data_IF_788271967459
#
_entry.id   IF_788271967459
#
_cell.length_a   1.000
_cell.length_b   1.000
_cell.length_c   1.000
_cell.angle_alpha   90.00
_cell.angle_beta   90.00
_cell.angle_gamma   90.00
#
_symmetry.space_group_name_H-M   'P 1'
#
loop_
_entity.id
_entity.type
_entity.pdbx_description
1 polymer ?
#
# COMPACT_ATOMS: atom_id res chain seq x y z
N UNK A 1 -55.20 9.54 37.76
CA UNK A 1 -54.61 9.42 39.22
C UNK A 1 -53.84 8.33 38.26
N UNK A 2 -52.10 8.76 37.77
CA UNK A 2 -51.98 8.61 37.18
C UNK A 2 -50.39 8.99 37.10
N UNK A 3 -49.94 10.42 37.18
CA UNK A 3 -48.46 10.70 37.77
C UNK A 3 -47.80 10.48 38.52
N UNK A 4 -48.63 10.29 40.09
CA UNK A 4 -47.44 10.28 41.28
C UNK A 4 -46.87 8.53 41.52
N UNK A 5 -47.29 7.64 40.54
CA UNK A 5 -47.18 6.18 40.47
C UNK A 5 -45.62 6.32 39.43
N UNK A 6 -45.85 7.47 38.42
CA UNK A 6 -44.91 7.52 37.31
C UNK A 6 -43.68 8.05 37.75
N UNK A 7 -43.96 8.89 38.84
CA UNK A 7 -42.64 9.81 39.22
C UNK A 7 -41.90 8.87 40.05
N UNK A 8 -42.72 8.35 41.04
CA UNK A 8 -42.17 7.49 42.17
C UNK A 8 -40.91 6.14 41.49
N UNK A 9 -41.89 5.66 40.50
CA UNK A 9 -40.88 4.54 39.26
C UNK A 9 -39.31 5.28 38.99
N UNK A 10 -39.24 6.35 38.79
CA UNK A 10 -38.26 7.09 38.38
C UNK A 10 -37.22 7.12 39.12
N UNK A 11 -38.21 7.67 40.26
CA UNK A 11 -36.79 8.22 41.85
C UNK A 11 -36.32 6.73 42.18
N UNK A 12 -37.49 5.39 41.91
CA UNK A 12 -36.66 4.52 42.59
C UNK A 12 -35.71 3.77 41.34
N UNK A 13 -35.52 4.26 39.98
CA UNK A 13 -34.68 3.67 39.26
C UNK A 13 -33.26 4.41 39.61
N UNK A 14 -33.01 5.82 39.89
CA UNK A 14 -31.90 6.62 40.04
C UNK A 14 -30.71 5.70 41.27
N UNK A 15 -31.21 5.10 42.55
CA UNK A 15 -30.60 4.89 43.00
C UNK A 15 -29.87 3.21 42.18
N UNK A 16 -30.61 2.65 41.64
CA UNK A 16 -30.25 1.31 41.34
C UNK A 16 -29.06 1.99 39.93
N UNK A 17 -28.73 2.79 39.29
CA UNK A 17 -28.00 3.17 37.91
C UNK A 17 -26.69 3.23 38.96
N UNK A 18 -26.75 4.11 40.10
CA UNK A 18 -25.68 4.56 41.02
C UNK A 18 -24.97 3.11 42.16
N UNK A 19 -25.20 2.37 42.45
CA UNK A 19 -25.16 1.20 42.79
C UNK A 19 -24.18 0.29 41.66
N UNK A 20 -24.83 -0.20 40.14
CA UNK A 20 -24.35 -0.53 39.28
C UNK A 20 -23.19 0.38 38.27
N UNK A 21 -23.19 1.25 38.62
CA UNK A 21 -22.49 2.19 37.79
C UNK A 21 -21.09 1.93 37.69
N UNK A 22 -20.26 1.47 38.73
CA UNK A 22 -19.01 0.84 38.92
C UNK A 22 -18.74 -0.14 38.20
N UNK A 23 -19.98 -1.42 37.93
CA UNK A 23 -19.73 -2.41 37.24
C UNK A 23 -19.54 -2.30 35.91
N UNK A 24 -20.66 -1.42 35.61
CA UNK A 24 -20.89 -1.01 34.24
C UNK A 24 -19.92 -0.30 33.57
N UNK A 25 -19.37 0.64 34.10
CA UNK A 25 -17.47 1.58 33.90
C UNK A 25 -16.56 0.01 34.11
N UNK A 26 -16.21 -0.88 34.99
CA UNK A 26 -15.58 -1.80 34.78
C UNK A 26 -15.13 -2.51 33.58
N UNK A 27 -16.75 -3.01 33.34
CA UNK A 27 -17.02 -4.07 31.89
C UNK A 27 -16.55 -3.39 30.72
N UNK A 28 -16.76 -2.08 30.94
CA UNK A 28 -16.67 -1.35 29.94
C UNK A 28 -15.15 -1.25 29.14
N UNK A 29 -14.34 -1.24 30.54
CA UNK A 29 -12.95 -0.68 30.54
C UNK A 29 -12.53 -2.63 29.95
N UNK A 30 -12.80 -3.56 30.42
CA UNK A 30 -12.49 -4.62 30.47
C UNK A 30 -12.75 -4.57 28.57
N UNK A 31 -13.84 -4.69 28.18
CA UNK A 31 -14.44 -4.42 26.69
C UNK A 31 -13.55 -3.73 25.79
N UNK A 32 -12.91 -2.14 26.27
CA UNK A 32 -12.24 -1.61 25.78
C UNK A 32 -10.91 -2.18 25.41
N UNK A 33 -10.16 -2.76 26.76
CA UNK A 33 -9.00 -3.48 26.41
C UNK A 33 -8.89 -4.91 25.59
N UNK A 34 -10.05 -5.69 25.42
CA UNK A 34 -10.18 -6.58 24.61
C UNK A 34 -10.07 -6.07 22.97
N UNK A 35 -11.09 -4.77 22.94
CA UNK A 35 -11.05 -4.41 21.80
C UNK A 35 -9.97 -3.72 21.03
N UNK A 36 -8.93 -2.99 21.76
CA UNK A 36 -7.42 -2.47 21.80
C UNK A 36 -6.37 -3.85 21.40
N UNK A 37 -6.28 -4.90 22.05
CA UNK A 37 -5.64 -6.31 21.68
C UNK A 37 -6.23 -6.67 20.50
N UNK A 38 -7.60 -6.69 20.25
CA UNK A 38 -8.07 -7.10 18.70
C UNK A 38 -7.70 -6.77 17.80
N UNK A 39 -7.98 -5.18 17.62
CA UNK A 39 -7.01 -4.10 16.92
C UNK A 39 -5.69 -4.31 16.67
N UNK A 40 -4.58 -5.04 17.80
CA UNK A 40 -3.09 -4.80 17.33
C UNK A 40 -2.91 -6.21 16.98
N UNK A 41 -3.94 -6.90 17.26
CA UNK A 41 -3.71 -8.66 16.86
C UNK A 41 -4.24 -8.57 15.11
N UNK A 42 -5.12 -7.86 14.71
CA UNK A 42 -5.61 -7.70 13.41
C UNK A 42 -5.08 -6.41 12.77
N UNK A 43 -4.15 -5.70 13.32
CA UNK A 43 -2.73 -5.11 12.61
C UNK A 43 -1.58 -5.93 11.80
N UNK A 44 -1.18 -6.59 13.28
CA UNK A 44 -0.16 -7.55 13.12
C UNK A 44 -0.47 -8.62 12.13
N UNK A 45 -1.89 -9.38 11.81
CA UNK A 45 -2.58 -10.02 10.72
C UNK A 45 -2.05 -9.56 9.48
N UNK A 46 -2.83 -8.47 9.41
CA UNK A 46 -2.75 -7.49 8.55
C UNK A 46 -1.13 -7.15 7.55
N UNK A 47 -0.39 -6.74 8.62
CA UNK A 47 0.98 -6.51 8.71
C UNK A 47 1.74 -8.03 7.88
N UNK A 48 1.18 -8.79 8.26
CA UNK A 48 1.61 -10.81 8.46
C UNK A 48 1.11 -10.91 6.75
N UNK A 49 -0.30 -10.81 6.36
CA UNK A 49 -0.54 -11.22 5.12
C UNK A 49 -0.96 -9.92 4.14
N UNK A 50 -0.78 -8.79 4.67
CA UNK A 50 -0.60 -7.66 3.52
C UNK A 50 0.57 -6.94 3.76
N UNK A 51 1.30 -7.36 4.20
CA UNK A 51 3.12 -6.96 4.00
C UNK A 51 3.06 -7.82 2.97
N UNK A 52 3.38 -7.28 1.77
CA UNK A 52 3.49 -8.25 0.29
C UNK A 52 4.55 -9.42 0.81
N UNK A 53 4.33 -9.92 0.57
CA UNK A 53 5.78 -11.14 0.69
C UNK A 53 6.71 -10.25 -0.01
N UNK A 54 7.87 -9.91 0.37
CA UNK A 54 9.12 -9.33 -0.41
C UNK A 54 9.99 -10.65 0.05
N UNK A 55 9.15 -11.60 -0.84
CA UNK A 55 10.68 -12.47 -1.69
C UNK A 55 11.18 -11.14 -2.64
N UNK A 56 12.07 -10.10 -1.73
CA UNK A 56 13.10 -9.48 -2.49
C UNK A 56 13.50 -11.00 -3.89
N UNK A 57 12.72 -10.71 -4.67
CA UNK A 57 12.69 -10.90 -6.21
C UNK A 57 14.08 -10.01 -6.66
N UNK A 58 15.22 -10.70 -6.97
CA UNK A 58 16.26 -9.59 -7.47
C UNK A 58 15.69 -9.12 -8.38
N UNK A 59 16.18 -7.65 -8.39
CA UNK A 59 15.36 -6.63 -9.35
C UNK A 59 15.48 -7.75 -11.01
N UNK A 60 17.21 -8.23 -11.37
CA UNK A 60 16.91 -8.88 -12.61
C UNK A 60 16.25 -10.30 -12.31
N UNK A 61 15.74 -10.91 -11.97
CA UNK A 61 15.05 -12.03 -11.74
C UNK A 61 13.68 -11.01 -12.27
N UNK A 62 13.00 -10.15 -11.74
CA UNK A 62 11.51 -9.57 -12.16
C UNK A 62 11.57 -9.27 -13.46
N UNK A 63 12.95 -8.64 -14.15
CA UNK A 63 13.22 -8.10 -15.45
C UNK A 63 13.37 -9.50 -16.39
N UNK A 64 13.44 -11.00 -16.05
CA UNK A 64 13.58 -11.68 -16.70
C UNK A 64 12.20 -12.66 -16.96
N UNK A 65 11.30 -11.92 -16.02
CA UNK A 65 10.35 -12.52 -16.52
C UNK A 65 9.46 -11.99 -17.11
N UNK A 66 9.68 -10.71 -17.69
CA UNK A 66 9.17 -9.80 -18.71
C UNK A 66 9.11 -10.58 -19.73
N UNK A 67 8.00 -10.85 -20.55
CA UNK A 67 8.05 -11.51 -22.23
C UNK A 67 7.56 -9.77 -22.90
N UNK A 68 8.43 -10.38 -23.95
CA UNK A 68 8.55 -9.43 -25.23
C UNK A 68 7.75 -8.63 -25.74
N UNK A 69 6.79 -10.30 -26.28
CA UNK A 69 5.35 -9.92 -26.95
C UNK A 69 4.81 -9.77 -25.79
N UNK A 70 4.72 -9.08 -25.01
CA UNK A 70 3.51 -8.85 -24.10
C UNK A 70 3.28 -7.34 -24.73
N UNK A 71 1.42 -7.32 -25.06
CA UNK A 71 1.17 -5.70 -25.11
C UNK A 71 1.35 -4.74 -24.12
N UNK A 72 1.21 -5.37 -23.12
CA UNK A 72 1.50 -3.94 -21.70
C UNK A 72 2.93 -4.30 -21.49
N UNK A 73 4.00 -4.52 -22.10
CA UNK A 73 5.41 -4.71 -21.95
C UNK A 73 6.19 -3.65 -20.77
N UNK A 74 5.87 -2.03 -22.00
CA UNK A 74 6.31 -0.46 -21.22
C UNK A 74 5.75 -0.19 -20.08
N UNK A 75 4.27 -0.73 -19.82
CA UNK A 75 3.77 -0.38 -18.07
C UNK A 75 4.31 -1.24 -17.50
N UNK A 76 4.53 -2.75 -17.69
CA UNK A 76 5.32 -3.11 -16.85
C UNK A 76 6.61 -2.77 -16.25
N UNK A 77 7.40 -2.83 -17.32
CA UNK A 77 8.78 -2.45 -17.17
C UNK A 77 9.03 -0.99 -16.38
N UNK A 78 8.22 -0.51 -16.69
CA UNK A 78 7.76 1.56 -15.78
C UNK A 78 7.49 0.56 -14.58
N UNK A 79 6.98 0.08 -14.66
CA UNK A 79 6.31 0.14 -13.32
C UNK A 79 7.26 -0.78 -12.26
N UNK A 80 7.85 -1.92 -13.06
CA UNK A 80 9.05 -2.47 -12.43
C UNK A 80 10.26 -1.59 -12.07
N UNK A 81 10.51 -0.78 -12.87
CA UNK A 81 11.68 0.33 -12.46
C UNK A 81 11.32 1.63 -11.73
N UNK A 82 10.22 1.39 -11.60
CA UNK A 82 9.62 2.52 -10.09
C UNK A 82 9.34 1.71 -8.68
N UNK A 83 9.08 0.52 -8.63
CA UNK A 83 9.19 -0.66 -7.69
C UNK A 83 10.44 -0.88 -7.54
N UNK A 84 11.80 -1.06 -8.19
CA UNK A 84 12.54 -1.03 -7.24
C UNK A 84 13.78 0.55 -7.49
N UNK A 85 13.01 1.69 -7.83
CA UNK A 85 13.26 3.02 -7.31
C UNK A 85 12.74 3.08 -5.91
N UNK A 86 11.44 2.77 -5.51
CA UNK A 86 11.24 3.17 -3.96
C UNK A 86 11.52 1.20 -3.13
N UNK A 87 11.98 0.50 -3.74
CA UNK A 87 12.56 -0.44 -2.71
C UNK A 87 14.06 -0.35 -2.64
N UNK A 88 14.86 0.64 -3.70
CA UNK A 88 16.49 1.15 -3.32
C UNK A 88 16.06 2.26 -2.16
N UNK A 89 15.42 2.78 -1.86
CA UNK A 89 14.81 4.01 -1.06
C UNK A 89 15.31 5.23 -1.71
N UNK A 90 15.82 5.39 -3.14
CA UNK A 90 15.96 6.16 -3.94
C UNK A 90 14.66 7.21 -4.16
N UNK A 91 13.96 6.72 -4.44
CA UNK A 91 12.30 7.39 -4.29
C UNK A 91 11.74 6.80 -3.30
N UNK A 92 10.98 7.87 -2.50
CA UNK A 92 10.08 7.13 -1.84
C UNK A 92 8.47 7.35 -2.25
N UNK A 93 7.56 6.59 -2.70
CA UNK A 93 6.29 6.64 -3.18
C UNK A 93 7.10 6.20 -4.74
N UNK A 94 7.47 5.85 -5.39
CA UNK A 94 7.94 5.82 -6.54
C UNK A 94 6.80 5.47 -7.60
N UNK A 95 5.67 4.32 -7.09
CA UNK A 95 5.03 3.64 -7.79
C UNK A 95 3.69 4.80 -7.97
N UNK A 96 3.69 5.35 -7.31
CA UNK A 96 2.47 6.75 -6.88
C UNK A 96 3.02 7.99 -7.79
N UNK A 97 4.18 8.20 -7.91
CA UNK A 97 4.78 9.43 -8.68
C UNK A 97 5.03 9.36 -9.89
N UNK A 98 4.81 10.72 -10.51
CA UNK A 98 4.67 10.45 -12.22
C UNK A 98 6.26 10.88 -12.48
N UNK A 99 6.52 10.30 -13.63
CA UNK A 99 7.69 10.81 -14.29
C UNK A 99 8.12 11.78 -14.11
N UNK A 100 7.65 12.79 -14.40
CA UNK A 100 8.22 14.35 -13.68
C UNK A 100 8.62 14.52 -12.36
N UNK A 101 7.86 14.14 -11.81
CA UNK A 101 8.50 13.76 -10.17
C UNK A 101 9.80 13.09 -9.70
N UNK A 102 9.89 11.35 -10.55
CA UNK A 102 11.00 11.06 -10.91
C UNK A 102 12.45 11.31 -11.18
N UNK A 103 11.79 12.21 -11.91
CA UNK A 103 13.02 12.70 -13.22
C UNK A 103 13.68 13.95 -12.05
N UNK A 104 13.11 14.80 -10.85
CA UNK A 104 13.65 15.83 -9.86
C UNK A 104 14.02 15.02 -8.61
N UNK A 105 14.11 14.20 -8.68
CA UNK A 105 14.73 13.12 -7.59
C UNK A 105 15.74 12.63 -8.21
N UNK A 106 17.74 12.26 -7.12
CA UNK A 106 18.88 11.95 -7.26
C UNK A 106 18.72 10.02 -8.04
N UNK A 107 18.51 10.02 -9.14
CA UNK A 107 18.05 8.91 -9.69
C UNK A 107 19.25 8.81 -10.93
N UNK A 108 20.15 7.95 -11.33
CA UNK A 108 20.48 7.27 -12.24
C UNK A 108 19.82 7.67 -14.03
N UNK A 109 20.97 8.70 -14.64
CA UNK A 109 20.43 9.02 -15.91
C UNK A 109 19.52 7.81 -16.77
N UNK A 110 20.31 6.91 -16.82
CA UNK A 110 20.31 5.72 -17.19
C UNK A 110 18.84 5.46 -16.97
N UNK A 111 18.06 5.42 -15.63
CA UNK A 111 16.79 4.65 -15.65
C UNK A 111 15.64 5.98 -15.87
N UNK A 112 16.23 6.92 -16.14
CA UNK A 112 15.70 8.21 -16.81
C UNK A 112 15.24 8.22 -17.88
N UNK A 113 16.03 7.76 -18.75
CA UNK A 113 15.99 7.36 -20.06
C UNK A 113 15.14 6.24 -20.38
N UNK A 114 15.39 5.44 -19.66
CA UNK A 114 14.58 4.04 -19.91
C UNK A 114 13.29 4.21 -19.38
N UNK A 115 13.25 5.21 -18.68
CA UNK A 115 11.09 5.33 -17.91
C UNK A 115 10.74 6.64 -19.15
N UNK A 116 11.55 7.26 -19.91
CA UNK A 116 11.17 8.13 -20.57
C UNK A 116 11.06 7.72 -22.12
N UNK A 117 11.66 6.54 -22.46
CA UNK A 117 11.12 5.85 -23.73
C UNK A 117 9.60 4.65 -22.89
N UNK A 118 10.12 4.21 -21.71
CA UNK A 118 9.01 3.86 -21.70
C UNK A 118 7.50 4.59 -21.50
N UNK A 119 6.96 5.64 -21.09
CA UNK A 119 6.37 6.78 -21.25
C UNK A 119 6.47 7.00 -22.77
N UNK A 120 6.88 7.75 -23.36
CA UNK A 120 6.93 7.51 -25.26
C UNK A 120 5.83 6.20 -25.32
N UNK A 121 6.24 5.01 -25.22
CA UNK A 121 5.52 3.66 -26.19
C UNK A 121 4.48 3.62 -25.46
N UNK A 122 3.76 4.14 -24.24
CA UNK A 122 3.10 3.92 -23.52
C UNK A 122 2.01 5.15 -24.22
N UNK A 123 2.24 6.10 -24.45
CA UNK A 123 1.05 7.55 -25.10
C UNK A 123 1.20 7.61 -26.12
N UNK A 124 2.09 7.07 -26.99
CA UNK A 124 1.99 6.86 -28.45
C UNK A 124 1.59 5.47 -29.24
N UNK A 125 0.83 5.39 -30.13
CA UNK A 125 0.50 4.25 -30.74
C UNK A 125 1.51 3.59 -31.72
N UNK A 126 2.88 4.32 -31.25
CA UNK A 126 4.12 3.76 -32.14
C UNK A 126 4.64 2.26 -31.55
N UNK A 127 4.25 1.31 -32.31
CA UNK A 127 4.80 -0.04 -31.83
C UNK A 127 6.18 -0.05 -31.67
N UNK A 128 6.79 -0.18 -30.51
CA UNK A 128 8.36 -0.84 -31.03
C UNK A 128 8.64 -1.79 -31.17
N UNK A 129 9.41 -2.17 -32.11
CA UNK A 129 9.96 -3.76 -32.49
C UNK A 129 10.26 -4.54 -31.53
N UNK A 130 9.98 -5.79 -31.48
CA UNK A 130 10.90 -6.96 -30.41
C UNK A 130 12.27 -6.58 -30.15
N UNK A 131 13.09 -6.42 -31.39
CA UNK A 131 14.20 -6.19 -31.18
C UNK A 131 14.76 -4.45 -30.21
N UNK A 132 14.03 -3.64 -30.30
CA UNK A 132 14.29 -3.04 -29.37
C UNK A 132 13.55 -2.52 -28.15
N UNK A 133 12.58 -3.70 -27.64
CA UNK A 133 12.19 -4.16 -26.82
C UNK A 133 13.42 -4.94 -25.74
N UNK A 134 14.31 -5.65 -26.54
CA UNK A 134 15.07 -6.58 -25.92
C UNK A 134 16.48 -5.64 -25.31
N UNK A 135 16.89 -4.59 -26.60
CA UNK A 135 17.78 -3.86 -25.96
C UNK A 135 17.77 -2.75 -25.50
N UNK A 136 16.67 -2.48 -24.46
CA UNK A 136 16.15 -2.31 -23.49
C UNK A 136 16.16 -2.67 -22.24
N UNK A 137 15.38 -3.89 -22.65
CA UNK A 137 16.04 -4.72 -21.27
C UNK A 137 17.47 -4.72 -21.03
N UNK A 138 18.40 -4.93 -21.95
CA UNK A 138 19.91 -5.31 -21.82
C UNK A 138 20.47 -4.47 -21.30
N UNK A 139 20.02 -3.40 -21.79
CA UNK A 139 20.39 -1.85 -21.31
C UNK A 139 19.96 -1.55 -19.60
N UNK A 140 18.88 -1.95 -18.69
CA UNK A 140 18.44 -2.19 -17.94
C UNK A 140 18.93 -2.88 -16.86
N UNK A 141 19.90 -4.04 -17.23
CA UNK A 141 20.34 -4.92 -17.01
C UNK A 141 21.95 -4.73 -16.44
N UNK A 142 22.21 -3.79 -17.45
CA UNK A 142 23.41 -3.49 -17.27
C UNK A 142 23.77 -1.95 -16.45
N UNK A 143 23.19 -1.34 -16.75
CA UNK A 143 22.77 0.05 -15.69
C UNK A 143 22.17 -0.08 -13.64
N UNK A 144 22.41 -1.14 -13.86
CA UNK A 144 21.91 -1.85 -12.02
C UNK A 144 23.15 -2.97 -11.68
#
# INVERSE_FOLDING_TARGET
MTDINTIKNLLDFIPYLKGNTWDIIGIGIVIYIIYIAYIMAFERYYKIHNSPVSQKKTFHETIDTIQVDDVHFFEHLSFIIRSHLEDSEQVLLATKKTRKDIYKESVSLELKEILNICTYHEYTQEKATTQKKMEILEQLKNSI
#
